data_IF_370393190758
#
_entry.id   IF_370393190758
#
_cell.length_a   1.000
_cell.length_b   1.000
_cell.length_c   1.000
_cell.angle_alpha   90.00
_cell.angle_beta   90.00
_cell.angle_gamma   90.00
#
_symmetry.space_group_name_H-M   'P 1'
#
loop_
_entity.id
_entity.type
_entity.pdbx_description
1 polymer ?
#
# COMPACT_ATOMS: atom_id res chain seq x y z
N UNK A 1 -16.53 -2.88 -2.06
CA UNK A 1 -16.07 -3.04 -0.73
C UNK A 1 -17.05 -1.93 -0.19
N UNK A 2 -17.30 -2.50 1.29
CA UNK A 2 -18.23 -1.76 2.40
C UNK A 2 -17.05 -0.86 3.38
N UNK A 3 -16.10 -1.50 3.64
CA UNK A 3 -14.96 -1.59 4.69
C UNK A 3 -13.47 -1.04 4.05
N UNK A 4 -13.41 -1.79 3.49
CA UNK A 4 -12.06 -1.79 3.21
C UNK A 4 -11.70 -0.95 1.43
N UNK A 5 -12.37 0.46 1.82
CA UNK A 5 -12.13 0.73 0.19
C UNK A 5 -10.91 1.14 -0.17
N UNK A 6 -11.16 1.71 -1.11
CA UNK A 6 -10.10 2.89 -1.92
C UNK A 6 -9.84 3.66 -0.81
N UNK A 7 -10.42 4.44 -0.11
CA UNK A 7 -10.37 5.58 0.16
C UNK A 7 -10.23 5.41 1.56
N UNK A 8 -11.00 4.20 2.31
CA UNK A 8 -9.97 3.78 3.55
C UNK A 8 -8.23 3.58 3.20
N UNK A 9 -8.00 2.47 2.28
CA UNK A 9 -6.71 2.56 1.89
C UNK A 9 -5.65 3.59 1.43
N UNK A 10 -6.12 4.61 1.31
CA UNK A 10 -5.53 5.97 0.91
C UNK A 10 -5.46 6.63 2.54
N UNK A 11 -6.42 6.27 3.51
CA UNK A 11 -6.39 7.18 4.30
C UNK A 11 -5.13 6.33 5.59
N UNK A 12 -5.19 4.51 4.95
CA UNK A 12 -3.99 4.34 5.44
C UNK A 12 -2.59 4.63 5.75
N UNK A 13 -2.48 4.77 3.94
CA UNK A 13 -1.11 5.64 4.01
C UNK A 13 -0.88 6.33 4.78
N UNK A 14 -1.99 7.70 4.83
CA UNK A 14 -1.78 9.10 5.29
C UNK A 14 -1.79 9.18 7.46
N UNK A 15 -1.65 8.00 7.72
CA UNK A 15 -1.47 7.85 9.21
C UNK A 15 -0.10 7.65 10.16
N UNK A 16 1.16 8.02 8.74
CA UNK A 16 2.54 8.35 9.80
C UNK A 16 3.61 9.73 9.10
N UNK A 17 2.74 10.36 8.33
CA UNK A 17 3.48 11.41 7.67
C UNK A 17 4.15 12.46 8.92
N UNK A 18 4.22 12.20 10.78
CA UNK A 18 4.52 12.77 11.29
C UNK A 18 6.08 11.86 11.96
N UNK A 19 6.15 11.10 11.43
CA UNK A 19 6.78 9.97 11.54
C UNK A 19 8.17 10.47 10.76
N UNK A 20 9.04 11.01 11.69
CA UNK A 20 10.54 11.23 11.20
C UNK A 20 10.78 12.47 11.30
N UNK A 21 9.77 13.54 11.18
CA UNK A 21 9.76 14.91 11.24
C UNK A 21 10.46 15.24 12.56
N UNK A 22 11.52 16.13 12.26
CA UNK A 22 12.56 16.75 13.47
C UNK A 22 12.44 18.69 13.46
N UNK A 23 12.45 18.55 14.77
CA UNK A 23 11.97 20.21 14.97
C UNK A 23 13.47 20.81 14.41
N UNK A 24 12.51 21.76 14.17
CA UNK A 24 13.89 23.03 13.41
C UNK A 24 13.56 24.14 13.20
N UNK A 25 13.97 24.97 13.91
CA UNK A 25 13.18 26.52 13.94
C UNK A 25 13.40 27.15 12.62
N UNK A 26 14.39 26.95 12.16
CA UNK A 26 14.75 27.97 11.10
C UNK A 26 13.53 27.48 9.51
N UNK A 27 12.98 26.29 9.56
CA UNK A 27 11.63 26.06 8.67
C UNK A 27 10.80 26.93 9.07
N UNK A 28 10.74 27.91 10.06
CA UNK A 28 9.31 29.04 9.88
C UNK A 28 9.35 29.89 8.71
N UNK A 29 10.67 29.86 7.67
CA UNK A 29 10.69 30.97 6.75
C UNK A 29 11.00 30.09 5.78
N UNK A 30 10.67 31.08 4.85
CA UNK A 30 11.68 30.09 3.45
C UNK A 30 12.81 31.01 3.41
N UNK A 31 13.86 30.58 2.76
CA UNK A 31 15.24 30.51 3.15
C UNK A 31 15.75 29.11 2.19
N UNK A 32 16.17 29.96 0.80
CA UNK A 32 17.13 28.92 -0.64
C UNK A 32 18.71 28.57 0.44
N UNK A 33 19.04 29.69 1.33
CA UNK A 33 20.56 29.27 1.55
C UNK A 33 20.56 27.85 2.68
N UNK A 34 19.20 28.00 3.79
CA UNK A 34 19.14 27.14 4.40
C UNK A 34 18.75 25.68 3.51
N UNK A 35 17.66 25.59 3.08
CA UNK A 35 17.03 24.79 2.17
C UNK A 35 18.45 23.99 1.78
N UNK A 36 19.86 24.81 0.53
CA UNK A 36 20.45 24.09 0.16
C UNK A 36 21.71 23.31 1.22
N UNK A 37 21.70 24.07 2.33
CA UNK A 37 22.27 23.52 3.98
C UNK A 37 21.63 21.91 4.18
N UNK A 38 20.74 22.19 3.97
CA UNK A 38 19.94 20.83 4.67
C UNK A 38 19.86 19.77 3.66
N UNK A 39 19.73 20.41 2.18
CA UNK A 39 19.55 19.46 1.19
C UNK A 39 21.14 18.29 0.97
N UNK A 40 22.46 19.75 1.52
CA UNK A 40 23.56 18.99 1.04
C UNK A 40 23.50 17.87 2.35
N UNK A 41 23.23 18.29 3.69
CA UNK A 41 23.81 17.50 4.74
C UNK A 41 22.59 16.36 4.95
N UNK A 42 21.42 16.31 4.27
CA UNK A 42 20.71 15.15 4.23
C UNK A 42 21.34 14.22 3.00
N UNK A 43 22.05 14.63 1.62
CA UNK A 43 22.25 13.89 0.57
C UNK A 43 24.09 13.30 1.13
N UNK A 44 24.46 13.72 2.12
CA UNK A 44 25.48 13.18 2.55
C UNK A 44 25.41 12.12 3.93
N UNK A 45 24.44 12.22 4.35
CA UNK A 45 23.73 11.48 5.53
C UNK A 45 23.33 9.95 4.37
N UNK A 46 22.87 9.96 3.47
CA UNK A 46 22.16 9.07 2.70
C UNK A 46 22.93 8.15 2.18
N UNK A 47 24.03 9.24 1.33
CA UNK A 47 25.15 8.67 0.76
C UNK A 47 25.84 7.67 1.59
N UNK A 48 26.51 8.06 3.03
CA UNK A 48 26.99 7.12 3.81
C UNK A 48 26.50 5.73 3.95
N UNK A 49 25.34 6.27 4.20
CA UNK A 49 24.47 4.93 4.48
C UNK A 49 23.73 3.84 3.40
N UNK A 50 24.03 4.67 2.76
CA UNK A 50 24.15 3.31 1.00
C UNK A 50 25.18 2.91 0.66
N UNK A 51 26.54 3.74 1.08
CA UNK A 51 27.95 3.44 1.02
C UNK A 51 28.17 2.01 2.45
N UNK A 52 27.64 2.14 3.70
CA UNK A 52 27.58 1.02 4.66
C UNK A 52 26.72 -0.30 3.98
N UNK A 53 25.25 0.17 3.23
CA UNK A 53 24.29 -0.79 2.72
C UNK A 53 25.34 -1.93 1.97
N UNK A 54 25.78 -1.15 0.93
CA UNK A 54 26.74 -1.51 -0.21
C UNK A 54 27.60 -2.80 0.08
N UNK A 55 28.60 -2.37 1.34
CA UNK A 55 29.76 -2.56 2.08
C UNK A 55 28.84 -3.89 2.88
N UNK A 56 27.80 -3.87 3.54
CA UNK A 56 27.23 -5.09 4.29
C UNK A 56 26.82 -6.17 3.03
N UNK A 57 26.35 -5.69 2.13
CA UNK A 57 25.82 -6.54 0.62
C UNK A 57 27.11 -7.64 0.10
N UNK A 58 28.05 -7.08 0.29
CA UNK A 58 29.72 -7.21 -0.25
C UNK A 58 29.95 -8.18 0.21
N UNK A 59 30.09 -7.90 1.65
CA UNK A 59 30.62 -9.28 2.77
C UNK A 59 29.64 -10.41 2.82
N UNK A 60 28.35 -10.83 2.18
CA UNK A 60 27.24 -11.38 2.03
C UNK A 60 27.27 -11.85 0.78
N UNK A 61 27.98 -11.48 -0.21
CA UNK A 61 28.23 -12.06 -1.52
C UNK A 61 27.88 -11.69 -2.64
N UNK A 62 26.78 -10.65 -2.99
CA UNK A 62 26.40 -9.68 -3.55
C UNK A 62 27.66 -8.52 -4.44
N UNK A 63 27.56 -8.90 -5.03
CA UNK A 63 28.67 -8.05 -6.52
C UNK A 63 28.25 -6.72 -6.98
N UNK A 64 27.46 -5.81 -6.28
CA UNK A 64 27.16 -4.95 -6.88
C UNK A 64 27.72 -3.38 -6.18
N UNK A 65 28.71 -2.74 -6.94
CA UNK A 65 29.21 -1.73 -6.17
C UNK A 65 28.30 -0.82 -6.27
N UNK A 66 28.70 0.42 -4.65
CA UNK A 66 28.49 1.81 -4.26
C UNK A 66 28.47 2.56 -6.01
N UNK A 67 27.42 3.15 -6.04
CA UNK A 67 27.54 4.04 -7.13
C UNK A 67 26.87 5.53 -6.70
N UNK A 68 27.90 6.34 -6.69
CA UNK A 68 27.75 7.76 -5.79
C UNK A 68 26.92 8.40 -6.82
N UNK A 69 26.91 8.53 -8.12
CA UNK A 69 26.30 9.08 -8.72
C UNK A 69 24.50 9.26 -8.90
N UNK A 70 24.32 7.44 -9.09
CA UNK A 70 23.31 6.74 -9.27
C UNK A 70 22.09 6.76 -8.24
N UNK A 71 22.92 7.21 -7.07
CA UNK A 71 22.37 7.32 -5.64
C UNK A 71 22.12 8.70 -5.02
N UNK A 72 23.21 9.66 -5.93
CA UNK A 72 22.68 11.18 -5.86
C UNK A 72 21.30 11.53 -6.32
N UNK A 73 21.14 10.33 -7.55
CA UNK A 73 20.05 10.79 -8.13
C UNK A 73 18.95 10.45 -7.50
N UNK A 74 18.79 9.08 -7.17
CA UNK A 74 18.25 8.25 -6.47
C UNK A 74 17.75 9.15 -5.36
N UNK A 75 18.42 10.18 -4.34
CA UNK A 75 18.02 10.92 -3.23
C UNK A 75 17.25 12.19 -3.66
N UNK A 76 17.93 12.75 -5.24
CA UNK A 76 17.27 14.10 -5.77
C UNK A 76 15.65 13.41 -6.61
N UNK A 77 15.39 12.51 -6.77
CA UNK A 77 14.33 11.97 -7.77
C UNK A 77 13.28 11.66 -6.66
N UNK A 78 13.87 11.20 -5.34
CA UNK A 78 13.00 10.46 -3.99
C UNK A 78 12.65 11.58 -3.25
N UNK A 79 13.40 12.67 -3.34
CA UNK A 79 13.01 14.11 -2.75
C UNK A 79 11.76 14.96 -3.79
N UNK A 80 11.93 14.59 -4.70
CA UNK A 80 10.80 15.51 -6.07
C UNK A 80 9.92 14.66 -6.02
N UNK A 81 9.69 13.56 -5.56
CA UNK A 81 8.68 12.67 -5.63
C UNK A 81 7.77 12.63 -3.99
N UNK A 82 8.22 12.75 -3.35
CA UNK A 82 7.85 13.09 -1.77
C UNK A 82 7.62 14.31 -1.53
N UNK A 83 8.01 15.64 -2.27
CA UNK A 83 7.44 16.97 -2.08
C UNK A 83 6.01 17.26 -2.92
N UNK A 84 5.66 16.30 -4.19
CA UNK A 84 4.63 16.31 -5.09
C UNK A 84 3.70 15.67 -4.10
N UNK A 85 4.15 14.23 -3.76
CA UNK A 85 3.30 13.30 -2.51
C UNK A 85 2.40 13.70 -1.75
N UNK A 86 3.08 14.75 -0.51
CA UNK A 86 3.20 15.22 0.41
C UNK A 86 2.11 16.97 0.01
N UNK A 87 2.33 17.62 -1.52
CA UNK A 87 1.16 18.12 -1.44
C UNK A 87 -0.05 17.64 -2.05
N UNK A 88 -0.49 16.31 -3.00
CA UNK A 88 -1.49 15.64 -2.77
C UNK A 88 -2.03 15.10 -1.56
N UNK A 89 -1.05 14.89 -0.36
CA UNK A 89 -1.56 14.36 0.32
C UNK A 89 -1.89 15.19 1.75
N UNK A 90 -1.31 16.36 1.97
CA UNK A 90 -1.94 17.17 3.08
C UNK A 90 -2.87 17.97 2.63
N UNK A 91 -3.69 18.40 3.61
CA UNK A 91 -4.97 19.52 3.97
C UNK A 91 -4.15 20.64 3.33
N UNK A 92 -5.04 21.42 2.78
CA UNK A 92 -4.55 22.71 2.86
C UNK A 92 -3.94 23.53 3.86
N UNK A 93 -5.21 23.38 4.83
CA UNK A 93 -4.49 23.98 6.15
C UNK A 93 -3.23 23.72 6.87
N UNK A 94 -2.56 22.36 6.57
CA UNK A 94 -1.49 22.08 7.11
C UNK A 94 -0.74 22.35 6.16
N UNK A 95 -0.52 22.39 4.30
CA UNK A 95 -0.22 22.92 3.71
C UNK A 95 0.29 24.57 3.82
N UNK A 96 -0.45 25.33 4.29
CA UNK A 96 -0.48 26.62 4.15
C UNK A 96 0.43 27.18 5.30
N UNK A 97 0.63 26.46 6.76
CA UNK A 97 1.87 26.74 7.63
C UNK A 97 3.09 26.27 7.39
N UNK A 98 3.22 25.16 6.32
CA UNK A 98 4.60 24.58 5.66
C UNK A 98 5.32 26.14 5.04
N UNK A 99 6.34 26.89 5.49
CA UNK A 99 7.05 27.85 4.92
C UNK A 99 7.61 27.57 3.23
N UNK A 100 8.53 26.19 3.47
CA UNK A 100 8.70 25.66 2.34
C UNK A 100 8.52 24.01 2.35
N UNK A 101 8.34 23.72 1.44
CA UNK A 101 7.72 22.55 1.70
C UNK A 101 8.86 21.38 1.23
N UNK A 102 9.98 21.80 0.30
CA UNK A 102 11.39 21.41 0.03
C UNK A 102 12.07 20.79 1.77
N UNK A 103 12.06 21.86 2.60
CA UNK A 103 12.58 21.72 3.77
C UNK A 103 11.75 20.82 4.88
N UNK A 104 10.22 20.72 4.28
CA UNK A 104 9.18 19.79 4.84
C UNK A 104 9.95 18.29 4.36
N UNK A 105 9.78 18.07 3.02
CA UNK A 105 9.76 16.71 2.41
C UNK A 105 11.41 16.17 2.73
N UNK A 106 12.26 17.02 3.47
CA UNK A 106 13.40 16.72 3.45
C UNK A 106 13.27 16.16 5.45
N UNK A 107 11.97 16.12 5.98
CA UNK A 107 11.76 16.18 7.26
C UNK A 107 11.83 16.94 8.46
N UNK A 108 12.19 18.37 8.15
CA UNK A 108 12.90 19.72 9.07
C UNK A 108 11.32 20.46 9.14
N UNK A 109 10.67 20.75 10.02
CA UNK A 109 9.36 21.75 10.25
C UNK A 109 9.60 22.12 11.91
N UNK A 110 8.69 23.68 12.02
CA UNK A 110 8.38 23.83 13.34
C UNK A 110 7.55 23.06 13.92
N UNK A 111 7.35 23.14 15.74
CA UNK A 111 6.92 22.49 16.22
C UNK A 111 4.96 22.61 15.99
N UNK A 112 4.59 23.60 15.68
CA UNK A 112 2.96 24.05 15.37
C UNK A 112 2.89 22.85 13.81
N UNK A 113 4.28 22.87 13.35
CA UNK A 113 3.56 21.84 11.58
C UNK A 113 3.70 20.45 12.07
N UNK A 114 4.44 20.41 13.05
CA UNK A 114 4.66 18.67 13.41
C UNK A 114 4.21 18.53 14.43
N UNK A 115 3.00 19.70 15.07
CA UNK A 115 1.77 18.67 15.93
C UNK A 115 0.53 19.33 14.79
N UNK A 116 0.67 19.88 14.01
CA UNK A 116 -0.57 19.90 13.00
C UNK A 116 -0.64 18.17 12.50
N UNK A 117 0.60 18.16 11.64
CA UNK A 117 0.50 16.58 11.25
C UNK A 117 0.13 15.81 11.94
N UNK A 118 0.99 15.60 13.51
CA UNK A 118 0.53 14.20 14.40
C UNK A 118 -1.32 14.69 14.15
N UNK A 119 -1.79 15.79 14.62
CA UNK A 119 -3.10 15.66 14.46
C UNK A 119 -3.82 14.67 13.49
N UNK A 120 -3.40 14.98 12.32
CA UNK A 120 -3.76 14.60 11.07
C UNK A 120 -3.95 13.49 11.02
N UNK A 121 -2.70 12.77 11.57
CA UNK A 121 -2.02 11.32 11.08
C UNK A 121 -3.18 10.84 12.42
N UNK A 122 -3.22 11.10 13.28
CA UNK A 122 -3.71 10.43 14.35
C UNK A 122 -5.74 10.37 13.66
N UNK A 123 -5.80 11.67 14.08
CA UNK A 123 -7.37 11.24 13.06
C UNK A 123 -7.71 10.25 12.00
N UNK A 124 -6.56 10.33 10.75
CA UNK A 124 -6.80 9.57 9.99
C UNK A 124 -6.86 8.16 10.91
N UNK A 125 -5.86 7.79 11.51
CA UNK A 125 -5.90 6.66 12.14
C UNK A 125 -6.84 5.94 13.19
N UNK A 126 -7.75 6.74 13.65
CA UNK A 126 -8.44 6.36 13.89
C UNK A 126 -10.06 6.07 13.44
N UNK A 127 -9.95 7.01 12.61
CA UNK A 127 -11.24 6.64 11.02
C UNK A 127 -10.74 5.43 10.67
N UNK A 128 -9.29 4.80 10.22
CA UNK A 128 -9.52 3.63 9.93
C UNK A 128 -8.94 2.13 11.01
N UNK A 129 -8.87 2.48 12.13
CA UNK A 129 -8.96 1.45 13.50
C UNK A 129 -10.41 1.19 13.33
N UNK A 130 -11.57 2.27 13.64
CA UNK A 130 -12.63 2.31 13.55
C UNK A 130 -13.85 1.15 12.50
N UNK A 131 -12.98 1.59 11.25
CA UNK A 131 -13.85 0.80 10.22
C UNK A 131 -12.97 -0.60 10.30
N UNK A 132 -11.47 -0.87 10.62
CA UNK A 132 -11.23 -2.17 10.54
C UNK A 132 -12.15 -2.72 11.99
N UNK A 133 -12.01 -1.78 12.83
CA UNK A 133 -12.62 -3.05 13.45
C UNK A 133 -14.47 -3.22 13.81
N UNK A 134 -15.04 -2.67 12.57
CA UNK A 134 -16.20 -2.38 12.23
C UNK A 134 -16.26 -3.54 11.04
N UNK A 135 -15.38 -3.50 10.38
CA UNK A 135 -15.30 -4.86 9.08
C UNK A 135 -15.28 -5.74 10.02
N UNK A 136 -13.88 -6.59 11.31
CA UNK A 136 -13.53 -7.73 11.73
C UNK A 136 -15.57 -7.84 12.44
N UNK A 137 -15.96 -6.84 13.07
CA UNK A 137 -17.86 -7.51 13.77
C UNK A 137 -18.28 -7.77 12.85
N UNK A 138 -18.41 -7.42 11.49
CA UNK A 138 -19.19 -7.86 10.64
C UNK A 138 -18.34 -9.44 9.79
N UNK A 139 -17.45 -9.60 10.00
CA UNK A 139 -16.92 -10.76 9.35
C UNK A 139 -17.21 -11.81 10.18
N UNK A 140 -17.17 -11.15 11.77
CA UNK A 140 -17.68 -12.26 12.61
C UNK A 140 -18.91 -13.03 12.61
N UNK A 141 -19.67 -11.55 11.97
CA UNK A 141 -21.19 -12.45 11.98
C UNK A 141 -21.77 -12.93 10.65
N UNK A 142 -20.69 -12.40 9.93
CA UNK A 142 -21.08 -13.16 8.34
C UNK A 142 -20.53 -14.57 8.26
N UNK A 143 -19.56 -14.94 9.22
CA UNK A 143 -18.96 -16.24 9.06
C UNK A 143 -19.55 -17.31 9.63
N UNK A 144 -20.40 -17.22 10.35
CA UNK A 144 -21.54 -18.15 10.64
C UNK A 144 -22.97 -18.31 9.39
N UNK A 145 -23.10 -18.03 8.17
CA UNK A 145 -23.67 -17.53 7.38
C UNK A 145 -22.85 -18.15 5.60
N UNK A 146 -21.94 -17.90 5.55
CA UNK A 146 -21.02 -17.93 4.55
C UNK A 146 -20.55 -19.67 4.34
N UNK A 147 -20.34 -19.71 3.34
CA UNK A 147 -19.33 -21.33 3.07
C UNK A 147 -17.98 -21.42 4.47
N UNK A 148 -17.83 -22.94 4.78
CA UNK A 148 -16.88 -22.68 5.67
C UNK A 148 -15.27 -22.66 4.73
N UNK A 149 -15.48 -23.53 3.28
CA UNK A 149 -14.40 -23.37 2.57
C UNK A 149 -13.67 -21.88 2.34
N UNK A 150 -14.91 -20.74 2.34
CA UNK A 150 -15.01 -19.51 2.41
C UNK A 150 -13.87 -19.25 2.82
N UNK A 151 -14.73 -18.90 4.23
CA UNK A 151 -13.97 -18.35 5.47
C UNK A 151 -12.82 -18.79 5.96
N UNK A 152 -12.11 -19.95 5.70
CA UNK A 152 -11.04 -20.61 5.66
C UNK A 152 -9.72 -20.16 4.60
N UNK A 153 -10.71 -19.98 3.45
CA UNK A 153 -8.97 -20.14 2.66
C UNK A 153 -9.41 -18.85 1.69
N UNK A 154 -10.51 -17.65 1.81
CA UNK A 154 -10.41 -16.69 0.92
C UNK A 154 -9.95 -15.34 1.60
N UNK A 155 -8.01 -15.18 1.29
CA UNK A 155 -7.19 -14.60 2.40
C UNK A 155 -6.25 -14.50 1.08
N UNK A 156 -5.94 -13.24 1.00
CA UNK A 156 -4.62 -13.32 -0.41
C UNK A 156 -3.83 -12.09 -0.59
N UNK A 157 -4.16 -11.70 0.84
CA UNK A 157 -3.18 -10.45 0.78
C UNK A 157 -1.90 -10.44 0.38
N UNK A 158 -1.03 -9.51 -0.18
CA UNK A 158 0.29 -9.51 -0.93
C UNK A 158 0.53 -10.69 -1.90
N UNK A 159 -0.94 -11.62 -2.15
CA UNK A 159 -0.47 -12.82 -3.22
C UNK A 159 -0.57 -11.30 -4.76
N UNK A 160 0.10 -12.16 -5.67
CA UNK A 160 0.13 -11.61 -7.06
C UNK A 160 -0.59 -11.94 -8.00
N UNK A 161 -1.72 -11.49 -8.92
CA UNK A 161 -2.55 -12.16 -10.07
C UNK A 161 -1.67 -12.10 -11.27
N UNK A 162 -1.09 -13.41 -11.34
CA UNK A 162 -0.48 -13.66 -12.25
C UNK A 162 -0.77 -13.90 -13.47
N UNK A 163 -1.99 -14.34 -13.46
CA UNK A 163 -2.75 -14.46 -14.81
C UNK A 163 -4.09 -14.56 -14.23
N UNK A 164 -5.53 -14.01 -15.44
CA UNK A 164 -6.77 -14.08 -15.07
C UNK A 164 -7.04 -14.67 -16.73
N UNK A 165 -8.20 -16.26 -16.13
CA UNK A 165 -8.74 -16.37 -17.63
C UNK A 165 -10.06 -16.00 -17.29
N UNK A 166 -11.33 -15.80 -18.37
CA UNK A 166 -12.07 -15.12 -18.29
C UNK A 166 -12.91 -16.64 -19.52
N UNK A 167 -13.49 -17.73 -19.02
CA UNK A 167 -14.31 -19.14 -19.67
C UNK A 167 -15.88 -18.77 -19.76
N UNK A 168 -16.60 -18.68 -20.68
CA UNK A 168 -17.92 -18.38 -20.42
C UNK A 168 -18.19 -17.55 -19.14
N UNK A 169 -18.83 -18.29 -18.06
CA UNK A 169 -19.56 -17.93 -16.77
C UNK A 169 -18.60 -18.51 -15.54
N UNK A 170 -16.88 -18.54 -15.87
CA UNK A 170 -15.92 -19.19 -14.87
C UNK A 170 -14.66 -18.20 -15.29
N UNK A 171 -14.43 -17.59 -13.52
CA UNK A 171 -13.30 -16.76 -14.03
C UNK A 171 -11.85 -17.47 -12.90
N UNK A 172 -11.22 -17.60 -13.73
CA UNK A 172 -9.37 -18.22 -12.92
C UNK A 172 -8.53 -17.27 -12.48
N UNK A 173 -8.23 -17.10 -11.30
CA UNK A 173 -7.20 -16.31 -10.91
C UNK A 173 -6.11 -17.27 -10.64
N UNK A 174 -4.58 -17.13 -11.48
CA UNK A 174 -3.41 -17.86 -10.81
C UNK A 174 -2.62 -16.49 -10.02
N UNK A 175 -2.09 -17.25 -9.22
CA UNK A 175 -1.66 -16.46 -8.22
C UNK A 175 -0.47 -17.18 -7.84
N UNK A 176 0.76 -16.11 -7.93
CA UNK A 176 1.86 -16.06 -7.06
C UNK A 176 1.83 -15.51 -5.79
N UNK A 177 1.99 -16.52 -4.68
CA UNK A 177 1.80 -16.60 -2.96
C UNK A 177 3.09 -16.39 -2.55
N UNK A 178 4.48 -15.98 -3.40
CA UNK A 178 5.55 -16.07 -2.38
C UNK A 178 5.73 -14.84 -1.26
N UNK A 179 5.29 -13.73 -1.89
CA UNK A 179 4.34 -12.62 -0.97
C UNK A 179 3.59 -12.70 -0.16
N UNK A 180 3.06 -13.65 0.27
CA UNK A 180 1.69 -13.68 0.75
C UNK A 180 1.71 -14.91 1.69
N UNK A 181 0.52 -14.78 2.59
CA UNK A 181 0.29 -15.89 3.63
C UNK A 181 -0.43 -17.08 3.33
N UNK A 182 -0.74 -17.50 2.46
CA UNK A 182 -1.42 -18.56 1.66
C UNK A 182 -0.77 -19.62 0.77
N UNK A 183 -1.21 -20.83 0.24
CA UNK A 183 -0.39 -21.88 -0.10
C UNK A 183 -1.23 -22.12 -1.21
N UNK A 184 -2.77 -21.13 -1.50
CA UNK A 184 -3.26 -21.51 -2.40
C UNK A 184 -2.98 -20.74 -3.91
N UNK A 185 -2.79 -21.37 -4.86
CA UNK A 185 -2.41 -20.88 -6.38
C UNK A 185 -3.29 -20.85 -7.26
N UNK A 186 -4.40 -21.03 -6.81
CA UNK A 186 -5.56 -20.82 -7.94
C UNK A 186 -7.15 -20.51 -6.95
N UNK A 187 -7.94 -19.58 -7.56
CA UNK A 187 -9.17 -19.53 -7.47
C UNK A 187 -10.12 -19.54 -8.68
N UNK A 188 -11.16 -19.76 -8.60
CA UNK A 188 -12.14 -20.18 -9.32
C UNK A 188 -13.48 -20.22 -8.87
N UNK A 189 -14.01 -18.80 -9.53
CA UNK A 189 -15.24 -18.20 -9.30
C UNK A 189 -16.31 -18.97 -10.75
N UNK A 190 -17.31 -19.61 -10.21
CA UNK A 190 -18.12 -20.07 -11.14
C UNK A 190 -19.62 -19.64 -11.30
N UNK A 191 -20.16 -19.79 -12.70
CA UNK A 191 -21.39 -18.89 -12.47
C UNK A 191 -21.12 -17.23 -12.52
N UNK A 192 -19.87 -16.86 -12.89
CA UNK A 192 -19.72 -15.81 -12.25
C UNK A 192 -20.25 -14.08 -13.00
N UNK A 193 -20.60 -13.34 -12.41
CA UNK A 193 -21.12 -11.96 -12.84
C UNK A 193 -19.82 -11.04 -12.32
N UNK A 194 -19.14 -10.45 -13.62
CA UNK A 194 -18.56 -9.21 -12.80
C UNK A 194 -19.44 -7.88 -12.82
N UNK A 195 -19.49 -7.81 -11.43
CA UNK A 195 -20.71 -6.22 -11.32
C UNK A 195 -19.10 -5.18 -11.33
N UNK A 196 -18.00 -5.18 -11.29
CA UNK A 196 -17.14 -3.83 -11.18
C UNK A 196 -15.90 -4.49 -11.81
N UNK A 197 -15.11 -3.68 -12.23
CA UNK A 197 -13.79 -4.39 -12.74
C UNK A 197 -13.09 -2.42 -13.60
N UNK A 198 -12.31 -2.35 -12.44
CA UNK A 198 -11.78 -0.64 -12.96
C UNK A 198 -10.60 -0.97 -13.99
N UNK A 199 -10.03 -1.83 -13.60
CA UNK A 199 -8.53 -2.44 -14.61
C UNK A 199 -8.48 -3.92 -14.94
N UNK A 200 -7.42 -3.94 -15.84
CA UNK A 200 -6.75 -5.61 -16.04
C UNK A 200 -6.46 -5.50 -14.93
N UNK A 201 -6.67 -7.52 -14.31
CA UNK A 201 -6.30 -8.13 -13.12
C UNK A 201 -4.55 -8.74 -13.12
N UNK A 202 -4.11 -9.04 -14.36
CA UNK A 202 -2.51 -9.58 -14.49
C UNK A 202 -1.67 -8.33 -14.22
N UNK A 203 -0.83 -9.21 -13.18
CA UNK A 203 0.49 -8.68 -12.59
C UNK A 203 0.21 -7.16 -11.77
N UNK A 204 -1.64 -7.15 -10.61
CA UNK A 204 -2.03 -6.72 -10.02
C UNK A 204 -1.57 -7.45 -8.39
N UNK A 205 -1.47 -6.76 -7.34
CA UNK A 205 -1.23 -7.32 -6.11
C UNK A 205 -2.72 -7.40 -5.02
N UNK A 206 -3.02 -8.19 -4.88
CA UNK A 206 -3.96 -8.64 -3.88
C UNK A 206 -3.89 -7.85 -2.51
N UNK A 207 -4.88 -6.47 -2.02
CA UNK A 207 -4.12 -5.94 -0.99
C UNK A 207 -5.22 -6.63 -0.11
N UNK A 208 -6.74 -6.44 -0.05
CA UNK A 208 -7.91 -6.75 0.70
C UNK A 208 -9.14 -7.23 -0.36
N UNK A 209 -9.70 -7.95 0.27
CA UNK A 209 -10.66 -8.69 0.29
C UNK A 209 -12.08 -8.59 0.92
N UNK A 210 -13.39 -8.59 1.18
CA UNK A 210 -14.56 -8.59 1.48
C UNK A 210 -15.70 -9.57 1.13
N UNK A 211 -16.21 -10.24 1.67
CA UNK A 211 -17.26 -11.09 1.10
C UNK A 211 -18.60 -11.03 1.21
N UNK A 212 -19.38 -11.18 0.85
CA UNK A 212 -21.00 -10.99 1.01
C UNK A 212 -21.68 -12.02 0.83
N UNK A 213 -23.15 -12.56 1.55
CA UNK A 213 -23.76 -13.36 1.12
C UNK A 213 -25.04 -12.32 0.61
N UNK A 214 -25.62 -12.70 -0.73
CA UNK A 214 -26.78 -11.94 -1.10
C UNK A 214 -27.49 -13.05 -1.92
N UNK A 215 -28.63 -13.20 -1.25
CA UNK A 215 -29.49 -13.87 -1.90
C UNK A 215 -29.06 -15.67 -1.53
N UNK A 216 -28.96 -16.20 -3.01
CA UNK A 216 -28.12 -17.85 -2.83
C UNK A 216 -26.73 -17.46 -3.67
N UNK A 217 -26.35 -16.49 -3.85
CA UNK A 217 -25.11 -16.24 -4.65
C UNK A 217 -24.27 -15.68 -3.13
N UNK A 218 -22.74 -15.02 -3.96
CA UNK A 218 -21.85 -14.65 -2.98
C UNK A 218 -21.00 -13.09 -3.78
N UNK A 219 -20.95 -12.17 -3.28
CA UNK A 219 -20.10 -11.28 -3.76
C UNK A 219 -18.96 -11.53 -2.97
N UNK A 220 -17.71 -10.95 -4.07
CA UNK A 220 -16.62 -10.90 -3.74
C UNK A 220 -16.14 -9.94 -4.07
N UNK A 221 -15.73 -8.75 -3.61
CA UNK A 221 -14.82 -7.40 -3.73
C UNK A 221 -13.63 -7.61 -3.13
N UNK A 222 -12.55 -7.39 -3.85
CA UNK A 222 -11.76 -7.43 -4.04
C UNK A 222 -10.77 -5.97 -4.08
N UNK A 223 -10.04 -5.57 -3.24
CA UNK A 223 -8.99 -4.31 -3.36
C UNK A 223 -7.81 -4.69 -3.91
N UNK A 224 -6.80 -4.45 -5.27
CA UNK A 224 -6.06 -4.72 -5.78
C UNK A 224 -4.80 -3.78 -5.99
N UNK A 225 -3.62 -3.64 -6.34
CA UNK A 225 -2.82 -2.58 -6.88
C UNK A 225 -2.14 -2.99 -7.93
N UNK A 226 -2.17 -1.93 -9.00
CA UNK A 226 -1.76 -2.78 -10.20
C UNK A 226 -0.03 -2.01 -9.81
N UNK A 227 0.70 -2.22 -11.03
CA UNK A 227 2.12 -2.36 -11.19
C UNK A 227 2.06 -0.49 -11.25
N UNK A 228 1.52 0.50 -11.79
CA UNK A 228 1.82 1.67 -11.49
C UNK A 228 1.17 2.21 -10.21
N UNK A 229 1.19 1.23 -9.20
CA UNK A 229 0.23 1.27 -7.75
C UNK A 229 -1.13 2.15 -7.51
N UNK A 230 -1.58 2.25 -9.22
CA UNK A 230 -3.02 2.28 -9.38
C UNK A 230 -4.21 1.47 -8.23
N UNK A 231 -4.79 2.06 -7.83
CA UNK A 231 -5.97 1.10 -7.10
C UNK A 231 -6.97 0.42 -7.89
N UNK A 232 -7.55 -0.85 -8.09
CA UNK A 232 -8.58 -1.16 -8.89
C UNK A 232 -9.51 -1.86 -7.69
N UNK A 233 -11.21 -1.54 -8.33
CA UNK A 233 -11.79 -2.43 -7.57
C UNK A 233 -12.03 -3.60 -8.72
N UNK A 234 -11.86 -4.86 -7.95
CA UNK A 234 -12.67 -6.02 -8.86
C UNK A 234 -13.56 -6.19 -7.80
N UNK A 235 -14.69 -6.59 -8.55
CA UNK A 235 -16.19 -7.23 -7.95
C UNK A 235 -16.70 -8.08 -8.73
N UNK A 236 -17.31 -9.34 -7.95
CA UNK A 236 -17.58 -10.43 -8.72
C UNK A 236 -18.93 -11.17 -8.04
N UNK A 237 -19.82 -11.18 -8.68
CA UNK A 237 -21.19 -12.77 -7.76
C UNK A 237 -20.97 -13.70 -8.52
N UNK A 238 -20.74 -14.83 -7.96
CA UNK A 238 -20.42 -16.24 -8.07
C UNK A 238 -21.21 -17.19 -7.39
N UNK A 239 -21.81 -18.06 -7.48
CA UNK A 239 -22.60 -18.80 -6.86
C UNK A 239 -21.44 -20.06 -6.46
N UNK A 240 -20.36 -20.07 -6.84
CA UNK A 240 -19.17 -21.10 -6.02
C UNK A 240 -17.62 -20.81 -6.14
N UNK A 241 -17.00 -21.27 -5.18
CA UNK A 241 -15.71 -20.38 -5.43
C UNK A 241 -15.25 -21.78 -5.29
N UNK A 242 -14.16 -22.06 -5.53
CA UNK A 242 -13.30 -22.99 -5.60
C UNK A 242 -11.37 -22.74 -5.27
N UNK A 243 -10.62 -23.21 -4.38
CA UNK A 243 -9.48 -22.93 -4.02
C UNK A 243 -8.57 -24.20 -4.55
N UNK A 244 -7.31 -23.99 -5.21
CA UNK A 244 -6.64 -25.09 -5.26
C UNK A 244 -5.03 -24.56 -5.11
N UNK A 245 -4.60 -25.44 -4.84
CA UNK A 245 -3.19 -26.55 -4.23
C UNK A 245 -2.50 -26.68 -5.14
N UNK A 246 -1.56 -26.08 -6.31
CA UNK A 246 -0.66 -27.14 -7.07
C UNK A 246 0.66 -27.42 -6.05
N UNK A 247 0.78 -28.55 -5.52
CA UNK A 247 1.69 -28.91 -4.92
C UNK A 247 3.22 -28.72 -5.51
N UNK A 248 3.51 -27.82 -5.12
CA UNK A 248 5.44 -28.05 -5.26
C UNK A 248 5.88 -29.60 -5.20
N UNK A 249 5.57 -30.42 -6.44
CA UNK A 249 6.45 -32.03 -6.51
C UNK A 249 7.76 -31.96 -6.04
N UNK A 250 7.99 -31.85 -4.82
CA UNK A 250 9.96 -31.36 -3.72
C UNK A 250 10.47 -32.87 -5.25
N UNK A 251 10.86 -32.25 -6.13
CA UNK A 251 12.13 -33.10 -6.87
C UNK A 251 13.59 -33.05 -6.28
#
# INVERSE_FOLDING_TARGET
MKYLTKEWYELCQKMSFHLGLEEEKQAETFSEAYFHQIYSDELNKWLHFQEEVASMMQANGTNEPFNKEEETKHFHDSTIFNQEHLRESLPETILNQIADLRVFALNKATSDVINAVAQFCEDNKRSVETTGENCRKYHKKASISLDRGIVENFSFHDCKITKSILNDQCITLLLDTSGGFTDIDEVIFENVTIIKQDDGLENSWWLYEEVYKVDDRYEFHMLLQSQDLGLIDFIVSAEQVFFRRFGYDVI
#
